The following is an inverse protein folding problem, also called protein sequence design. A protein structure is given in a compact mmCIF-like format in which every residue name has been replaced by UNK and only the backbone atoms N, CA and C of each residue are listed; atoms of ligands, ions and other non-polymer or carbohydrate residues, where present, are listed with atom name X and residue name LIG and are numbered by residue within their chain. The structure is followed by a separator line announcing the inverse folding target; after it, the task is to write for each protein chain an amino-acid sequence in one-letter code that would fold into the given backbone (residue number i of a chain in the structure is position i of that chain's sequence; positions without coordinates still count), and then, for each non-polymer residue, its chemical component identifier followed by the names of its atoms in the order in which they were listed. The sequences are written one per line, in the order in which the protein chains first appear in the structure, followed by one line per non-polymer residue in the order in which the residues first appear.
data_IF_195613380025
#
_entry.id   IF_195613380025
#
_cell.length_a   1.000
_cell.length_b   1.000
_cell.length_c   1.000
_cell.angle_alpha   90.00
_cell.angle_beta   90.00
_cell.angle_gamma   90.00
#
_symmetry.space_group_name_H-M   'P 1'
#
loop_
_entity.id
_entity.type
_entity.pdbx_description
1 polymer ?
#
# COMPACT_ATOMS: atom_id res chain seq x y z
N UNK A 1 -15.95 -16.45 -15.34
CA UNK A 1 -16.10 -15.53 -16.05
C UNK A 1 -15.15 -15.26 -16.65
N UNK A 2 -14.57 -15.11 -18.14
CA UNK A 2 -13.12 -15.25 -19.03
C UNK A 2 -12.73 -14.04 -19.17
N UNK A 3 -11.49 -13.64 -19.11
CA UNK A 3 -10.78 -12.22 -18.83
C UNK A 3 -11.15 -11.14 -20.03
N UNK A 4 -11.55 -10.33 -19.77
CA UNK A 4 -11.80 -9.22 -20.67
C UNK A 4 -10.95 -8.38 -21.37
N UNK A 5 -10.09 -8.28 -20.21
CA UNK A 5 -9.03 -7.68 -20.89
C UNK A 5 -7.66 -8.24 -20.16
N UNK A 6 -6.38 -8.04 -21.14
CA UNK A 6 -4.67 -8.54 -20.51
C UNK A 6 -3.76 -6.95 -21.08
N UNK A 7 -3.58 -7.36 -19.83
CA UNK A 7 -2.04 -5.85 -19.59
C UNK A 7 -0.89 -6.49 -19.99
N UNK A 8 -0.29 -6.07 -21.59
CA UNK A 8 1.11 -6.85 -21.71
C UNK A 8 1.90 -6.86 -20.69
N UNK A 9 2.70 -7.61 -20.75
CA UNK A 9 4.30 -7.21 -20.21
C UNK A 9 4.77 -5.99 -20.81
N UNK A 10 5.36 -5.06 -20.24
CA UNK A 10 6.18 -4.12 -20.51
C UNK A 10 7.54 -4.63 -20.41
N UNK A 11 8.09 -5.57 -19.25
CA UNK A 11 9.50 -6.15 -19.22
C UNK A 11 9.82 -7.32 -19.59
N UNK A 12 10.83 -7.71 -20.17
CA UNK A 12 11.26 -9.26 -20.73
C UNK A 12 11.95 -9.69 -19.08
N UNK A 13 12.08 -11.32 -19.45
CA UNK A 13 12.48 -11.89 -18.26
C UNK A 13 14.21 -11.39 -17.96
N UNK A 14 14.54 -10.95 -18.90
CA UNK A 14 16.17 -10.59 -18.28
C UNK A 14 16.28 -9.16 -17.56
N UNK A 15 15.31 -7.78 -18.47
CA UNK A 15 14.80 -7.37 -17.69
C UNK A 15 14.38 -7.09 -15.99
N UNK A 16 13.36 -8.00 -15.94
CA UNK A 16 12.87 -8.64 -14.81
C UNK A 16 13.96 -9.07 -13.48
N UNK A 17 15.31 -9.79 -14.12
CA UNK A 17 16.09 -10.38 -13.50
C UNK A 17 16.99 -9.26 -12.98
N UNK A 18 16.94 -8.51 -13.61
CA UNK A 18 18.17 -7.90 -13.79
C UNK A 18 17.47 -6.75 -12.43
N UNK A 19 16.29 -6.09 -12.19
CA UNK A 19 15.45 -5.46 -11.67
C UNK A 19 15.42 -6.01 -9.97
N UNK A 20 15.33 -7.76 -10.27
CA UNK A 20 15.46 -8.31 -9.02
C UNK A 20 16.59 -8.70 -8.77
N UNK A 21 17.85 -8.80 -8.84
CA UNK A 21 19.76 -8.41 -8.62
C UNK A 21 19.99 -7.21 -8.15
N UNK A 22 19.10 -5.77 -8.70
CA UNK A 22 19.07 -5.00 -7.90
C UNK A 22 18.89 -4.67 -6.84
N UNK A 23 17.77 -5.18 -6.74
CA UNK A 23 16.98 -5.46 -5.04
C UNK A 23 17.54 -5.89 -4.27
N UNK A 24 17.68 -7.05 -4.20
CA UNK A 24 18.32 -8.19 -3.59
C UNK A 24 19.98 -7.09 -3.39
N UNK A 25 20.59 -6.44 -4.29
CA UNK A 25 21.87 -5.96 -4.08
C UNK A 25 21.90 -4.80 -3.06
N UNK A 26 20.78 -3.95 -3.37
CA UNK A 26 20.87 -2.89 -2.63
C UNK A 26 20.15 -2.74 -0.66
N UNK A 27 20.32 -4.05 -0.68
CA UNK A 27 19.50 -4.46 1.32
C UNK A 27 20.65 -4.79 1.74
N UNK A 28 20.87 -4.05 2.13
CA UNK A 28 22.10 -3.75 3.32
C UNK A 28 22.21 -4.75 4.46
N UNK A 29 20.84 -4.99 5.13
CA UNK A 29 20.92 -5.69 6.17
C UNK A 29 20.92 -7.48 5.35
N UNK A 30 20.53 -8.17 3.92
CA UNK A 30 20.44 -8.70 3.78
C UNK A 30 21.91 -9.84 3.77
N UNK A 31 22.19 -10.99 4.10
CA UNK A 31 23.39 -11.91 4.21
C UNK A 31 24.30 -11.89 2.58
N UNK A 32 25.28 -11.54 2.70
CA UNK A 32 25.96 -11.31 1.54
C UNK A 32 26.07 -12.49 0.45
N UNK A 33 25.61 -13.87 1.77
CA UNK A 33 25.33 -15.07 0.35
C UNK A 33 24.70 -15.11 -0.35
N UNK A 34 23.40 -14.29 0.27
CA UNK A 34 22.02 -14.20 -0.80
C UNK A 34 22.30 -13.62 -1.85
N UNK A 35 23.26 -13.10 -1.99
CA UNK A 35 23.51 -12.27 -3.25
C UNK A 35 24.14 -13.47 -4.87
N UNK A 36 24.60 -14.40 -3.95
CA UNK A 36 25.20 -15.49 -4.92
C UNK A 36 24.17 -16.06 -5.00
N UNK A 37 23.12 -16.76 -4.03
CA UNK A 37 22.09 -17.75 -4.41
C UNK A 37 21.30 -17.15 -5.53
N UNK A 38 20.94 -16.12 -5.52
CA UNK A 38 20.14 -15.07 -6.57
C UNK A 38 20.71 -14.86 -7.78
N UNK A 39 22.22 -14.77 -7.97
CA UNK A 39 22.38 -15.12 -9.14
C UNK A 39 22.49 -16.30 -10.00
N UNK A 40 22.46 -17.40 -8.99
CA UNK A 40 22.68 -18.67 -9.64
C UNK A 40 20.84 -19.10 -9.78
N UNK A 41 20.15 -18.42 -9.01
CA UNK A 41 18.45 -18.45 -9.44
C UNK A 41 17.82 -18.44 -10.86
N UNK A 42 17.71 -19.80 -11.40
CA UNK A 42 17.02 -19.83 -12.37
C UNK A 42 15.74 -19.21 -12.53
N UNK A 43 15.26 -18.18 -11.92
CA UNK A 43 14.09 -18.28 -11.42
C UNK A 43 12.62 -17.29 -11.10
N UNK A 44 13.05 -16.26 -12.54
CA UNK A 44 11.79 -15.67 -12.69
C UNK A 44 11.24 -15.86 -13.54
N UNK A 45 9.71 -16.38 -13.16
CA UNK A 45 8.85 -16.55 -13.78
C UNK A 45 7.86 -15.51 -14.37
N UNK A 46 7.09 -15.74 -15.43
CA UNK A 46 6.11 -14.83 -15.90
C UNK A 46 4.66 -15.42 -16.21
N UNK A 47 3.81 -14.84 -14.87
CA UNK A 47 3.09 -14.98 -15.18
C UNK A 47 1.62 -13.69 -14.76
N UNK A 48 0.88 -14.53 -15.94
CA UNK A 48 -0.67 -13.82 -15.67
C UNK A 48 -1.93 -13.84 -14.18
N UNK A 49 -1.66 -12.66 -13.72
CA UNK A 49 -2.63 -13.31 -12.60
C UNK A 49 -3.83 -12.33 -12.59
N UNK A 50 -4.81 -12.93 -11.95
CA UNK A 50 -6.48 -12.23 -12.60
C UNK A 50 -6.97 -11.45 -11.42
N UNK A 51 -7.07 -10.17 -12.44
CA UNK A 51 -7.58 -9.30 -10.99
C UNK A 51 -9.35 -8.63 -11.29
N UNK A 52 -9.98 -8.24 -10.19
CA UNK A 52 -10.80 -7.73 -10.79
C UNK A 52 -10.92 -5.90 -10.66
N UNK A 53 -11.82 -5.02 -11.92
CA UNK A 53 -12.07 -3.59 -11.82
C UNK A 53 -13.37 -4.02 -11.28
N UNK A 54 -13.76 -2.53 -10.27
CA UNK A 54 -14.94 -2.20 -10.06
C UNK A 54 -15.10 -0.49 -10.35
N UNK A 55 -15.95 -0.44 -11.30
CA UNK A 55 -16.25 0.78 -11.37
C UNK A 55 -17.63 0.85 -10.81
N UNK A 56 -18.04 2.10 -9.22
CA UNK A 56 -19.69 2.28 -8.90
C UNK A 56 -19.54 3.56 -8.63
N UNK A 57 -21.23 4.01 -8.53
CA UNK A 57 -21.23 5.18 -8.13
C UNK A 57 -21.60 5.00 -6.86
N UNK A 58 -21.91 6.11 -5.59
CA UNK A 58 -21.80 6.09 -4.30
C UNK A 58 -22.55 7.12 -3.56
N UNK A 59 -23.55 6.90 -2.94
CA UNK A 59 -24.01 8.14 -2.35
C UNK A 59 -24.07 7.62 -0.90
N UNK A 60 -23.53 8.31 0.29
CA UNK A 60 -22.94 8.73 1.22
C UNK A 60 -24.20 9.23 2.61
N UNK A 61 -25.09 9.01 3.17
CA UNK A 61 -25.93 9.85 3.96
C UNK A 61 -24.70 9.45 5.45
N UNK A 62 -24.51 10.61 6.11
CA UNK A 62 -23.67 10.67 7.88
C UNK A 62 -24.15 11.95 8.58
N UNK A 63 -24.46 11.67 9.90
CA UNK A 63 -24.39 12.28 10.68
C UNK A 63 -22.99 12.23 11.66
N UNK A 64 -22.51 13.38 11.62
CA UNK A 64 -20.95 13.69 12.49
C UNK A 64 -21.09 14.99 13.41
N UNK A 65 -20.02 15.48 13.64
CA UNK A 65 -19.48 16.78 14.14
C UNK A 65 -18.84 17.47 13.96
N UNK A 66 -18.92 18.77 13.62
CA UNK A 66 -18.09 19.66 13.18
C UNK A 66 -17.35 20.54 14.24
N UNK A 67 -15.91 20.40 14.61
CA UNK A 67 -15.24 20.75 15.24
C UNK A 67 -14.39 22.30 14.76
N UNK A 68 -14.82 23.62 15.91
CA UNK A 68 -13.72 24.48 15.17
C UNK A 68 -12.79 24.98 16.59
N UNK A 69 -11.42 25.00 16.27
CA UNK A 69 -10.55 25.29 17.38
C UNK A 69 -10.16 27.02 17.91
N UNK A 70 -10.15 26.92 19.26
CA UNK A 70 -9.42 28.15 19.56
C UNK A 70 -8.70 28.54 20.54
N UNK A 71 -7.77 29.05 20.51
CA UNK A 71 -6.92 29.62 21.61
C UNK A 71 -7.78 30.14 22.15
N UNK A 72 -7.40 29.68 23.76
CA UNK A 72 -8.03 30.52 24.80
C UNK A 72 -6.58 30.75 26.34
N UNK A 73 -6.30 32.22 26.52
CA UNK A 73 -4.67 32.11 27.08
C UNK A 73 -5.65 31.22 28.34
N UNK A 74 -4.78 30.92 28.50
CA UNK A 74 -5.00 29.62 30.45
C UNK A 74 -4.36 31.13 31.47
N UNK A 75 -5.69 31.12 32.82
CA UNK A 75 -4.97 31.65 33.46
C UNK A 75 -4.56 31.12 35.00
N UNK A 76 -3.79 30.85 34.85
CA UNK A 76 -2.92 30.58 35.93
C UNK A 76 -2.87 31.20 36.90
N UNK A 77 -3.68 31.27 38.14
CA UNK A 77 -3.92 31.62 39.37
C UNK A 77 -2.85 32.16 39.99
N UNK A 78 -1.46 31.31 40.16
CA UNK A 78 -0.34 30.95 40.70
C UNK A 78 0.92 31.26 40.00
N UNK A 79 1.18 32.19 38.88
CA UNK A 79 1.85 32.37 38.02
C UNK A 79 2.52 33.56 38.65
N UNK A 80 3.80 33.60 39.48
CA UNK A 80 4.88 34.58 39.71
C UNK A 80 4.91 35.40 38.69
N UNK A 81 4.92 36.85 38.66
CA UNK A 81 5.19 37.76 37.56
C UNK A 81 6.67 37.77 36.61
N UNK A 82 7.03 36.63 36.56
CA UNK A 82 8.62 36.64 35.93
C UNK A 82 8.44 35.92 34.35
N UNK A 83 7.11 34.68 34.37
CA UNK A 83 7.31 34.08 33.19
C UNK A 83 6.27 34.64 32.30
N UNK A 84 7.16 35.49 31.41
CA UNK A 84 6.48 36.43 29.78
C UNK A 84 5.66 35.25 28.88
N UNK A 85 5.54 34.26 29.17
CA UNK A 85 4.49 32.89 28.01
C UNK A 85 3.30 32.82 28.30
N UNK A 86 2.11 33.45 28.32
CA UNK A 86 1.15 33.63 28.35
C UNK A 86 0.86 31.93 27.63
N UNK A 87 0.79 30.71 28.57
CA UNK A 87 -0.02 29.53 27.72
C UNK A 87 -0.75 29.50 27.03
N UNK A 88 -1.34 28.95 26.34
CA UNK A 88 -2.40 29.12 25.46
C UNK A 88 -3.10 27.93 24.95
N UNK A 89 -4.38 27.34 25.63
CA UNK A 89 -5.52 26.17 25.47
C UNK A 89 -6.05 25.80 24.30
N UNK A 90 -5.91 25.06 23.11
CA UNK A 90 -6.97 24.69 22.41
C UNK A 90 -7.85 24.22 22.89
N UNK A 91 -8.92 25.05 22.13
CA UNK A 91 -10.56 24.28 23.13
C UNK A 91 -10.82 24.42 21.81
N UNK A 92 -11.70 22.73 21.48
CA UNK A 92 -12.51 22.78 20.52
C UNK A 92 -14.37 22.79 20.73
N UNK A 93 -15.00 23.57 20.03
CA UNK A 93 -16.28 23.59 20.13
C UNK A 93 -16.97 23.00 19.19
N UNK A 94 -17.64 22.45 19.37
CA UNK A 94 -18.71 21.19 18.42
C UNK A 94 -19.92 21.46 18.00
N UNK A 95 -19.99 21.27 16.61
CA UNK A 95 -21.62 21.63 16.47
C UNK A 95 -22.03 20.39 15.64
N UNK A 96 -23.54 20.00 15.63
CA UNK A 96 -23.74 18.70 14.74
C UNK A 96 -23.52 19.30 13.43
N UNK A 97 -23.38 18.30 12.52
CA UNK A 97 -23.17 17.99 11.06
C UNK A 97 -23.86 16.93 10.50
N UNK A 98 -24.52 17.19 9.43
CA UNK A 98 -24.87 15.80 8.83
C UNK A 98 -25.21 16.33 7.07
N UNK A 99 -24.99 15.44 6.66
CA UNK A 99 -25.55 15.44 5.29
C UNK A 99 -24.94 14.36 4.21
N UNK A 100 -24.72 14.32 3.14
CA UNK A 100 -24.99 13.25 1.75
C UNK A 100 -23.91 14.07 0.98
N UNK A 101 -23.21 12.84 0.19
CA UNK A 101 -21.90 13.13 -0.05
C UNK A 101 -22.31 11.73 -0.91
N UNK A 102 -22.29 12.10 -2.61
CA UNK A 102 -21.94 11.51 -4.05
C UNK A 102 -20.12 11.11 -3.98
N UNK A 103 -19.80 10.19 -3.96
CA UNK A 103 -18.54 9.97 -4.53
C UNK A 103 -18.29 8.59 -5.99
N UNK A 104 -17.70 8.86 -6.92
CA UNK A 104 -17.82 8.41 -7.74
C UNK A 104 -16.33 7.32 -7.89
N UNK A 105 -16.22 5.70 -8.14
CA UNK A 105 -15.22 5.23 -8.04
C UNK A 105 -14.84 5.06 -9.76
N UNK A 106 -13.67 4.39 -9.85
CA UNK A 106 -13.01 3.78 -11.61
C UNK A 106 -11.81 3.23 -11.07
N UNK A 107 -12.00 1.96 -11.80
CA UNK A 107 -10.99 1.11 -11.84
C UNK A 107 -10.61 0.74 -10.26
N UNK A 108 -11.43 0.26 -9.37
CA UNK A 108 -11.22 -0.03 -8.08
C UNK A 108 -10.92 -1.36 -8.40
N UNK A 109 -9.63 -2.01 -8.19
CA UNK A 109 -8.37 -2.89 -8.17
C UNK A 109 -8.52 -4.14 -7.15
N UNK A 110 -8.85 -5.19 -7.29
CA UNK A 110 -8.98 -6.13 -6.21
C UNK A 110 -8.23 -7.59 -7.06
N UNK A 111 -7.53 -8.30 -6.00
CA UNK A 111 -7.12 -9.42 -6.81
C UNK A 111 -7.71 -10.73 -6.92
N UNK A 112 -7.36 -11.33 -7.80
CA UNK A 112 -8.61 -12.55 -7.90
C UNK A 112 -8.30 -13.66 -7.35
N UNK A 113 -6.68 -13.74 -7.04
CA UNK A 113 -5.74 -14.52 -6.05
C UNK A 113 -5.21 -14.64 -5.23
N UNK A 114 -5.09 -15.18 -4.21
CA UNK A 114 -4.49 -15.36 -2.99
C UNK A 114 -3.04 -15.85 -3.42
N UNK A 115 -2.46 -15.92 -4.47
CA UNK A 115 -1.23 -16.51 -4.48
C UNK A 115 -0.10 -15.53 -4.33
N UNK A 116 -0.23 -14.79 -4.37
CA UNK A 116 1.04 -13.23 -3.83
C UNK A 116 0.51 -13.02 -2.07
N UNK A 117 1.52 -12.73 -1.27
CA UNK A 117 1.27 -12.30 0.28
C UNK A 117 0.75 -11.13 0.04
N UNK A 118 0.01 -10.62 0.99
CA UNK A 118 -0.39 -9.61 1.15
C UNK A 118 0.30 -8.24 1.05
N UNK A 119 1.66 -8.33 1.97
CA UNK A 119 1.92 -7.85 2.14
C UNK A 119 3.31 -7.46 1.10
N UNK A 120 3.60 -8.61 0.10
CA UNK A 120 4.39 -8.20 -1.30
C UNK A 120 3.26 -7.84 -2.57
N UNK A 121 2.14 -7.70 -2.18
CA UNK A 121 1.15 -6.98 -3.34
C UNK A 121 0.79 -5.76 -3.47
N UNK A 122 1.80 -5.07 -2.17
CA UNK A 122 1.88 -3.63 -2.59
C UNK A 122 2.38 -3.25 -3.87
N UNK A 123 3.58 -3.48 -4.63
CA UNK A 123 3.56 -2.73 -6.19
C UNK A 123 2.49 -3.63 -6.92
N UNK A 124 1.60 -4.36 -6.53
CA UNK A 124 0.44 -4.65 -7.36
C UNK A 124 -0.74 -3.96 -7.01
N UNK A 125 -0.39 -2.96 -6.50
CA UNK A 125 -1.49 -1.55 -6.25
C UNK A 125 -1.51 -1.04 -7.55
N UNK A 126 -0.37 -0.54 -8.21
CA UNK A 126 -0.43 0.35 -9.33
C UNK A 126 -0.09 -0.40 -10.48
N UNK A 127 -1.07 -0.20 -11.46
CA UNK A 127 -0.69 -0.16 -13.00
C UNK A 127 -1.45 0.82 -14.17
N UNK A 128 -1.03 1.08 -15.08
CA UNK A 128 -1.23 1.77 -16.12
C UNK A 128 -2.24 1.35 -16.76
N UNK A 129 -3.71 1.47 -16.52
CA UNK A 129 -4.53 0.32 -17.43
C UNK A 129 -5.21 1.07 -18.70
N UNK A 130 -4.33 2.11 -18.82
CA UNK A 130 -4.98 2.77 -20.54
C UNK A 130 -4.01 1.96 -21.44
N UNK A 131 -3.17 0.85 -21.42
CA UNK A 131 -2.47 0.12 -22.32
C UNK A 131 -2.84 -1.37 -22.31
N UNK A 132 -4.48 -1.78 -21.68
CA UNK A 132 -4.97 -3.25 -21.64
C UNK A 132 -6.00 -3.14 -23.20
N UNK A 133 -5.48 -4.56 -23.44
CA UNK A 133 -5.79 -4.94 -24.67
C UNK A 133 -6.65 -5.85 -24.99
N UNK A 134 -7.35 -6.35 -25.87
CA UNK A 134 -8.22 -7.90 -25.75
C UNK A 134 -7.23 -8.77 -25.66
N UNK A 135 -8.01 -9.56 -25.10
CA UNK A 135 -6.99 -11.01 -24.85
C UNK A 135 -6.74 -12.08 -26.35
N UNK A 136 -5.24 -12.08 -26.32
CA UNK A 136 -5.27 -12.69 -27.36
C UNK A 136 -3.92 -13.56 -26.85
N UNK A 137 -4.32 -14.73 -28.12
CA UNK A 137 -3.43 -16.60 -27.16
C UNK A 137 -2.04 -16.08 -27.79
N UNK A 138 -1.48 -15.09 -28.35
CA UNK A 138 0.12 -14.63 -28.85
C UNK A 138 0.21 -14.02 -27.41
N UNK A 139 -0.17 -13.20 -26.63
CA UNK A 139 0.07 -12.68 -25.64
C UNK A 139 0.34 -13.50 -24.25
N UNK A 140 -0.61 -14.30 -24.27
CA UNK A 140 -0.51 -15.42 -23.73
C UNK A 140 0.82 -16.76 -23.34
N UNK A 141 1.12 -16.59 -24.44
CA UNK A 141 1.93 -17.37 -24.78
C UNK A 141 3.23 -17.55 -24.15
N UNK A 142 4.06 -18.49 -23.45
CA UNK A 142 5.14 -18.77 -22.88
C UNK A 142 4.80 -18.44 -21.58
N UNK A 143 3.99 -17.64 -20.96
CA UNK A 143 3.45 -17.19 -19.77
C UNK A 143 2.90 -18.09 -18.62
N UNK A 144 2.81 -18.51 -17.24
CA UNK A 144 1.77 -18.65 -16.74
C UNK A 144 0.27 -18.30 -16.90
N UNK A 145 -0.70 -18.64 -16.52
CA UNK A 145 -2.05 -17.58 -16.46
C UNK A 145 -3.13 -19.01 -15.27
N UNK A 146 -2.63 -17.68 -14.75
CA UNK A 146 -3.56 -18.09 -12.62
C UNK A 146 -5.00 -17.94 -13.10
N UNK A 147 -6.01 -19.25 -12.49
CA UNK A 147 -7.57 -18.65 -12.52
C UNK A 147 -7.74 -18.17 -11.27
N UNK A 148 -8.38 -17.20 -11.38
CA UNK A 148 -9.19 -16.17 -10.04
C UNK A 148 -10.04 -17.47 -9.34
N UNK A 149 -9.59 -17.41 -7.99
CA UNK A 149 -10.43 -17.65 -6.60
C UNK A 149 -11.12 -17.20 -5.60
N UNK A 150 -10.91 -16.03 -6.30
CA UNK A 150 -12.00 -14.76 -5.52
C UNK A 150 -13.15 -14.52 -6.14
N UNK A 151 -14.23 -14.95 -6.40
CA UNK A 151 -15.09 -14.89 -7.17
C UNK A 151 -15.90 -13.32 -6.93
N UNK A 152 -16.58 -12.68 -8.33
CA UNK A 152 -16.87 -11.81 -8.17
C UNK A 152 -17.65 -10.88 -7.32
N UNK A 153 -18.67 -11.74 -6.39
CA UNK A 153 -19.54 -11.12 -5.02
C UNK A 153 -17.86 -10.55 -3.94
N UNK A 154 -17.55 -11.57 -3.54
CA UNK A 154 -16.59 -11.43 -2.57
C UNK A 154 -15.23 -10.74 -2.93
N UNK A 155 -14.77 -10.27 -4.34
CA UNK A 155 -13.99 -9.52 -5.16
C UNK A 155 -14.89 -8.20 -4.64
N UNK A 156 -16.15 -8.10 -4.82
CA UNK A 156 -16.83 -6.66 -4.93
C UNK A 156 -16.86 -6.39 -3.01
N UNK A 157 -16.94 -7.23 -2.15
CA UNK A 157 -16.86 -6.75 -0.78
C UNK A 157 -15.58 -5.95 -0.56
N UNK A 158 -14.51 -6.66 -1.28
CA UNK A 158 -13.05 -6.01 -0.73
C UNK A 158 -13.19 -4.93 -1.76
N UNK A 159 -13.63 -4.47 -2.53
CA UNK A 159 -13.63 -3.36 -3.50
C UNK A 159 -14.61 -1.98 -2.56
N UNK A 160 -15.12 -2.95 -2.37
CA UNK A 160 -15.89 -1.34 -1.23
C UNK A 160 -15.42 -1.29 0.23
N UNK A 161 -14.65 -1.87 0.84
CA UNK A 161 -13.42 -1.90 1.78
C UNK A 161 -12.73 -0.77 1.56
N UNK A 162 -12.23 -1.08 -0.38
CA UNK A 162 -11.08 0.41 -0.61
C UNK A 162 -11.24 1.38 -0.71
N UNK A 163 -13.12 1.38 -0.93
CA UNK A 163 -13.89 3.25 -1.03
C UNK A 163 -14.04 3.32 -0.31
N UNK A 164 -13.88 2.94 1.24
CA UNK A 164 -14.04 3.73 2.55
C UNK A 164 -13.32 4.49 3.29
N UNK A 165 -12.41 4.93 2.64
CA UNK A 165 -11.56 5.79 2.77
C UNK A 165 -11.76 7.09 2.35
N UNK A 166 -11.80 6.74 0.99
CA UNK A 166 -12.08 7.89 0.17
C UNK A 166 -13.56 8.55 0.47
N UNK A 167 -14.58 7.33 0.82
CA UNK A 167 -16.28 8.35 1.54
C UNK A 167 -15.55 9.05 2.55
N UNK A 168 -15.15 8.67 3.29
CA UNK A 168 -14.56 9.17 4.80
C UNK A 168 -14.37 10.19 4.73
N UNK A 169 -13.35 11.08 3.61
CA UNK A 169 -12.26 11.54 3.13
C UNK A 169 -13.20 12.52 2.79
N UNK A 170 -15.02 12.10 1.83
CA UNK A 170 -15.52 13.11 1.21
C UNK A 170 -16.30 13.88 2.36
N UNK A 171 -16.90 13.09 3.17
CA UNK A 171 -17.41 13.44 4.57
C UNK A 171 -17.00 13.92 5.30
N UNK A 172 -15.38 13.53 5.85
CA UNK A 172 -14.86 15.00 6.40
C UNK A 172 -15.02 16.54 5.84
N UNK A 173 -14.84 16.49 4.49
CA UNK A 173 -14.71 17.20 3.98
C UNK A 173 -15.49 18.29 3.52
N UNK A 174 -16.78 18.07 3.28
CA UNK A 174 -18.10 17.97 3.91
C UNK A 174 -19.33 18.62 5.08
N UNK A 175 -18.43 17.94 6.31
CA UNK A 175 -18.78 18.27 7.63
C UNK A 175 -17.74 19.65 7.84
N UNK A 176 -16.41 19.64 6.88
CA UNK A 176 -15.56 21.13 7.18
C UNK A 176 -15.08 21.43 8.85
N UNK A 177 -14.63 22.21 9.11
CA UNK A 177 -13.92 22.73 10.42
C UNK A 177 -12.52 22.05 10.58
N UNK A 178 -11.65 22.62 11.59
CA UNK A 178 -10.65 22.32 11.90
C UNK A 178 -10.52 20.51 12.47
N UNK A 179 -11.65 20.04 12.89
CA UNK A 179 -11.90 18.68 12.93
C UNK A 179 -12.84 18.17 12.90
N UNK A 180 -13.26 16.87 12.53
CA UNK A 180 -14.01 15.56 12.55
C UNK A 180 -14.66 14.75 12.75
N UNK A 181 -15.71 14.90 13.42
CA UNK A 181 -16.21 13.25 13.96
C UNK A 181 -17.63 12.66 13.03
N UNK A 182 -17.19 11.25 12.25
CA UNK A 182 -18.42 10.86 12.05
C UNK A 182 -19.12 9.80 12.80
N UNK A 183 -20.09 9.94 13.02
CA UNK A 183 -20.54 8.98 14.19
C UNK A 183 -22.00 8.00 13.39
N UNK A 184 -22.06 8.20 12.43
CA UNK A 184 -23.26 7.33 11.57
C UNK A 184 -22.64 7.80 10.32
N UNK A 185 -22.75 6.70 9.50
CA UNK A 185 -22.99 6.70 7.93
C UNK A 185 -23.58 5.65 7.53
N UNK A 186 -24.42 5.87 6.46
CA UNK A 186 -24.92 4.59 5.82
C UNK A 186 -24.46 4.83 3.81
N UNK A 187 -24.35 4.04 3.24
CA UNK A 187 -23.76 3.56 1.77
C UNK A 187 -24.57 3.48 0.80
N UNK A 188 -25.35 3.84 0.17
CA UNK A 188 -25.63 3.51 -1.24
C UNK A 188 -25.02 3.09 -2.06
N UNK A 189 -24.91 1.98 -2.91
CA UNK A 189 -23.85 2.04 -4.01
C UNK A 189 -25.11 1.31 -5.60
N UNK A 190 -24.66 2.51 -6.11
CA UNK A 190 -25.40 2.00 -7.43
C UNK A 190 -24.23 1.70 -8.95
N UNK A 191 -25.13 1.75 -10.05
CA UNK A 191 -23.79 1.82 -11.42
C UNK A 191 -22.84 0.48 -11.28
N UNK A 192 -23.33 -0.79 -10.63
CA UNK A 192 -21.96 -1.09 -10.55
C UNK A 192 -21.49 -1.76 -12.19
N UNK A 193 -20.51 -1.81 -12.30
CA UNK A 193 -19.59 -1.83 -13.24
C UNK A 193 -18.45 -3.16 -13.09
N UNK A 194 -17.75 -4.12 -13.54
CA UNK A 194 -16.88 -5.02 -13.18
C UNK A 194 -16.07 -5.03 -14.61
N UNK A 195 -14.98 -5.61 -14.27
CA UNK A 195 -13.71 -6.06 -15.28
C UNK A 195 -13.01 -7.18 -14.78
N UNK A 196 -12.67 -8.59 -15.46
CA UNK A 196 -11.48 -9.51 -15.51
C UNK A 196 -10.77 -9.30 -16.01
N UNK A 197 -9.36 -8.82 -15.48
CA UNK A 197 -8.17 -8.45 -16.14
C UNK A 197 -7.62 -9.82 -15.81
N UNK A 198 -6.17 -10.07 -16.80
CA UNK A 198 -4.80 -10.22 -16.20
C UNK A 198 -3.98 -9.33 -16.86
N UNK A 199 -3.14 -8.89 -15.17
CA UNK A 199 -1.70 -8.11 -15.10
C UNK A 199 -0.94 -9.33 -15.07
N UNK A 200 0.17 -8.58 -15.43
CA UNK A 200 1.58 -9.19 -15.89
C UNK A 200 2.66 -9.36 -14.49
N UNK A 201 2.82 -10.18 -14.25
CA UNK A 201 3.80 -10.50 -13.14
C UNK A 201 5.05 -11.62 -13.07
N UNK A 202 5.84 -10.71 -12.07
CA UNK A 202 7.25 -11.88 -12.42
C UNK A 202 7.14 -12.47 -10.80
N UNK A 203 7.82 -13.80 -10.58
CA UNK A 203 7.27 -14.25 -9.73
C UNK A 203 9.01 -14.74 -9.33
N UNK A 204 9.75 -14.15 -8.62
CA UNK A 204 10.90 -15.37 -8.40
C UNK A 204 10.83 -15.94 -7.15
N UNK A 205 11.16 -16.89 -6.85
CA UNK A 205 11.73 -17.57 -5.61
C UNK A 205 13.38 -18.08 -5.19
N UNK A 206 13.56 -18.00 -3.83
CA UNK A 206 15.12 -18.49 -3.45
C UNK A 206 14.92 -19.02 -2.46
N UNK A 207 15.74 -20.43 -1.76
CA UNK A 207 15.85 -20.51 -0.72
C UNK A 207 17.10 -19.89 0.02
N UNK A 208 17.12 -19.89 1.13
CA UNK A 208 18.12 -19.24 1.92
C UNK A 208 17.93 -19.89 3.08
N UNK A 209 18.90 -21.06 3.71
CA UNK A 209 19.26 -21.62 5.67
C UNK A 209 17.91 -22.64 5.29
N UNK A 210 17.56 -23.13 4.58
CA UNK A 210 16.35 -23.97 4.29
C UNK A 210 14.69 -23.20 4.11
N UNK A 211 14.85 -22.14 4.06
CA UNK A 211 13.42 -21.00 3.76
C UNK A 211 13.45 -21.01 3.06
N UNK A 212 12.54 -21.07 2.56
CA UNK A 212 11.87 -20.69 0.95
C UNK A 212 11.50 -18.82 1.12
N UNK A 213 11.83 -17.91 -0.24
CA UNK A 213 11.37 -16.55 0.13
C UNK A 213 10.85 -16.25 -0.98
N UNK A 214 9.87 -15.34 -1.55
CA UNK A 214 9.49 -15.01 -2.65
C UNK A 214 9.40 -13.58 -2.90
N UNK A 215 9.03 -13.32 -4.57
CA UNK A 215 9.95 -12.15 -4.59
C UNK A 215 9.37 -11.50 -6.02
N UNK A 216 7.87 -10.45 -5.98
CA UNK A 216 7.09 -10.29 -6.82
C UNK A 216 8.02 -8.65 -7.66
N UNK A 217 7.82 -8.71 -8.64
CA UNK A 217 8.01 -8.01 -10.10
C UNK A 217 6.71 -7.71 -10.62
N UNK A 218 6.35 -6.30 -10.39
CA UNK A 218 5.36 -5.77 -11.36
C UNK A 218 5.45 -5.70 -12.94
N UNK A 219 5.38 -6.73 -13.63
CA UNK A 219 6.00 -6.85 -15.00
C UNK A 219 5.69 -5.38 -15.76
N UNK A 220 5.01 -4.66 -15.62
CA UNK A 220 4.99 -3.11 -16.15
C UNK A 220 5.63 -2.34 -15.41
N UNK A 221 5.64 -1.99 -14.34
CA UNK A 221 6.48 -0.92 -14.13
C UNK A 221 7.77 -1.32 -13.20
N UNK A 222 8.24 -2.54 -13.22
CA UNK A 222 9.71 -3.14 -12.84
C UNK A 222 9.34 -2.62 -11.32
N UNK A 223 8.59 -2.28 -10.50
CA UNK A 223 8.72 -2.34 -8.81
C UNK A 223 8.41 -3.75 -8.43
N UNK A 224 9.32 -3.82 -7.11
CA UNK A 224 10.06 -4.70 -6.73
C UNK A 224 9.50 -5.11 -5.40
N UNK A 225 9.06 -5.69 -4.71
CA UNK A 225 8.87 -5.97 -3.20
C UNK A 225 9.23 -7.80 -2.92
N UNK A 226 9.71 -7.98 -2.18
CA UNK A 226 10.29 -9.51 -1.64
C UNK A 226 10.52 -9.97 0.10
N UNK A 227 10.61 -11.20 0.26
CA UNK A 227 10.65 -11.49 1.04
C UNK A 227 12.08 -11.47 1.39
N UNK A 228 13.10 -11.20 2.96
CA UNK A 228 14.08 -11.22 2.79
C UNK A 228 14.58 -12.00 4.33
N UNK A 229 15.82 -12.73 4.18
CA UNK A 229 16.35 -12.87 5.39
C UNK A 229 16.91 -11.69 6.18
N UNK A 230 17.17 -11.73 7.14
CA UNK A 230 17.55 -10.42 8.08
C UNK A 230 19.14 -10.92 8.40
N UNK A 231 20.54 -10.46 8.43
CA UNK A 231 21.48 -10.75 9.05
C UNK A 231 22.15 -10.29 10.21
N UNK A 232 21.30 -11.25 11.24
CA UNK A 232 21.95 -10.85 12.55
C UNK A 232 22.97 -10.12 13.17
N UNK A 233 24.20 -10.51 12.30
CA UNK A 233 25.61 -10.00 12.37
C UNK A 233 25.76 -8.40 11.99
N UNK A 234 24.85 -8.20 10.94
CA UNK A 234 24.86 -6.27 10.39
C UNK A 234 24.61 -5.71 11.55
N UNK A 235 23.43 -6.68 12.22
CA UNK A 235 21.66 -5.80 12.66
C UNK A 235 23.19 -5.73 14.04
N UNK A 236 23.80 -6.54 14.75
CA UNK A 236 24.50 -6.65 15.58
C UNK A 236 25.83 -5.24 15.74
N UNK A 237 25.98 -5.66 14.37
CA UNK A 237 27.18 -4.11 14.07
C UNK A 237 26.81 -2.75 14.07
N UNK A 238 25.52 -2.75 13.42
CA UNK A 238 25.22 -1.37 13.21
C UNK A 238 25.00 -0.95 15.12
N UNK A 239 24.59 -1.57 15.49
CA UNK A 239 24.13 -1.14 17.31
C UNK A 239 24.86 -0.81 18.00
N UNK A 240 25.83 -1.95 17.99
CA UNK A 240 27.32 -1.11 18.53
C UNK A 240 28.07 -0.20 18.20
N UNK A 241 28.01 -0.24 16.81
CA UNK A 241 28.81 1.07 15.86
C UNK A 241 27.81 2.33 16.73
N UNK A 242 26.37 1.91 16.81
CA UNK A 242 25.51 3.37 17.32
C UNK A 242 25.72 3.95 18.94
N UNK A 243 25.82 2.80 19.25
CA UNK A 243 26.24 2.89 20.63
C UNK A 243 27.40 3.52 21.44
N UNK A 244 28.46 2.85 20.45
CA UNK A 244 29.85 3.79 20.40
C UNK A 244 29.87 5.54 20.22
N UNK A 245 29.06 5.33 19.15
CA UNK A 245 29.00 6.82 18.95
C UNK A 245 27.84 7.94 19.77
N UNK A 246 27.09 7.03 20.58
CA UNK A 246 26.22 7.94 21.54
C UNK A 246 27.24 8.00 22.67
N UNK A 247 28.39 7.07 23.01
CA UNK A 247 29.14 7.04 24.43
C UNK A 247 29.69 8.13 23.77
N UNK A 248 30.48 8.31 22.75
CA UNK A 248 31.74 9.29 22.36
C UNK A 248 30.85 11.01 22.40
N UNK A 249 29.34 11.20 21.96
CA UNK A 249 28.65 12.41 21.93
C UNK A 249 28.19 12.69 23.42
N UNK A 250 28.05 11.72 24.36
CA UNK A 250 28.10 11.71 25.59
C UNK A 250 29.26 12.20 26.76
N UNK A 251 30.61 11.66 26.03
CA UNK A 251 31.15 12.17 27.00
C UNK A 251 32.13 14.13 26.23
N UNK A 252 32.02 14.13 25.05
CA UNK A 252 32.18 15.39 24.70
C UNK A 252 31.23 16.71 25.20
N UNK A 253 29.43 16.19 26.15
CA UNK A 253 28.66 16.74 26.39
C UNK A 253 28.93 17.06 28.18
N UNK A 254 29.90 17.11 28.50
CA UNK A 254 30.32 16.31 29.79
C UNK A 254 31.94 17.14 30.13
N UNK A 255 32.74 17.41 29.42
CA UNK A 255 33.48 18.04 29.42
C UNK A 255 33.64 19.33 28.49
#
# INVERSE_FOLDING_TARGET
IRAQAVLPFALDKKAAQRVFAQWVGSRWFAPNALKATVREADGVKGIYLPWWTYDAGTITTYRGERGTQRRVAENRPNATAQAGAATTRVVTDWSLASGAVPVGFDDILVAGSPSIAPHLARVLDRWDLSRLRPPADEMLAGFGVEVYRTGLEAGFGAARQRMEPAIDAAIRRDIGGDVQRIHAKQTVVDDIRFKHLLLPVWIGSYRFGGKPYQIVVNGQSGEVEGDRPWSVWKIALTLLAAGLVLLVLMQFQQG
#
